data_IF_915837273440
#
_entry.id   IF_915837273440
#
_cell.length_a   1.000
_cell.length_b   1.000
_cell.length_c   1.000
_cell.angle_alpha   90.00
_cell.angle_beta   90.00
_cell.angle_gamma   90.00
#
_symmetry.space_group_name_H-M   'P 1'
#
loop_
_entity.id
_entity.type
_entity.pdbx_description
1 polymer ?
#
# COMPACT_ATOMS: atom_id res chain seq x y z
N UNK A 1 10.44 27.42 16.24
CA UNK A 1 8.78 26.96 16.04
C UNK A 1 8.42 26.78 17.52
N UNK A 2 7.75 27.57 18.64
CA UNK A 2 7.38 27.21 19.91
C UNK A 2 6.32 26.61 19.13
N UNK A 3 6.28 24.84 20.52
CA UNK A 3 4.93 24.37 20.64
C UNK A 3 3.89 24.86 21.40
N UNK A 4 2.72 25.15 21.47
CA UNK A 4 2.04 25.59 22.53
C UNK A 4 1.81 24.84 23.43
N UNK A 5 1.96 24.83 24.73
CA UNK A 5 2.20 23.74 25.29
C UNK A 5 1.02 23.73 25.90
N UNK A 6 -0.05 24.75 25.81
CA UNK A 6 -1.56 23.52 26.26
C UNK A 6 -1.66 22.77 25.17
N UNK A 7 -1.46 23.25 23.41
CA UNK A 7 -1.67 22.24 22.46
C UNK A 7 -1.11 20.56 22.85
N UNK A 8 0.00 20.58 23.25
CA UNK A 8 1.02 19.52 23.75
C UNK A 8 0.24 18.74 24.58
N UNK A 9 -0.01 19.51 25.89
CA UNK A 9 -0.94 18.67 26.98
C UNK A 9 -2.47 17.71 26.56
N UNK A 10 -2.74 18.95 25.34
CA UNK A 10 -4.02 18.16 24.77
C UNK A 10 -4.48 17.13 24.18
N UNK A 11 -2.73 16.97 23.40
CA UNK A 11 -2.73 15.56 22.42
C UNK A 11 -2.12 14.91 23.37
N UNK A 12 -1.54 14.89 23.96
CA UNK A 12 -0.98 13.97 25.12
C UNK A 12 -2.19 12.96 26.08
N UNK A 13 -3.33 14.17 26.14
CA UNK A 13 -4.39 13.67 26.86
C UNK A 13 -5.03 12.52 26.09
N UNK A 14 -5.25 13.50 25.06
CA UNK A 14 -5.94 12.53 23.65
C UNK A 14 -5.02 10.83 23.26
N UNK A 15 -4.00 11.62 23.33
CA UNK A 15 -2.89 10.16 23.27
C UNK A 15 -3.18 8.76 24.80
N UNK A 16 -3.41 9.42 25.60
CA UNK A 16 -3.08 8.53 26.79
C UNK A 16 -4.64 7.50 26.43
N UNK A 17 -5.51 8.73 26.26
CA UNK A 17 -7.02 8.05 26.23
C UNK A 17 -7.30 6.99 25.25
N UNK A 18 -6.43 7.57 23.97
CA UNK A 18 -6.61 5.89 22.95
C UNK A 18 -5.92 4.85 22.93
N UNK A 19 -4.67 4.89 23.49
CA UNK A 19 -3.73 3.66 24.22
C UNK A 19 -4.27 2.88 25.28
N UNK A 20 -4.96 3.74 26.30
CA UNK A 20 -5.73 2.87 27.16
C UNK A 20 -6.85 2.30 26.86
N UNK A 21 -7.61 2.92 25.47
CA UNK A 21 -9.00 2.23 24.94
C UNK A 21 -8.82 1.68 24.19
N UNK A 22 -6.85 1.11 23.97
CA UNK A 22 -6.68 -0.13 23.00
C UNK A 22 -6.99 0.51 21.37
N UNK A 23 -6.94 2.11 21.48
CA UNK A 23 -7.31 2.21 19.97
C UNK A 23 -6.15 2.43 18.96
N UNK A 24 -4.83 2.79 19.62
CA UNK A 24 -3.84 2.82 18.87
C UNK A 24 -2.75 1.14 18.97
N UNK A 25 -2.04 1.25 17.79
CA UNK A 25 -1.39 -0.05 17.64
C UNK A 25 -0.09 0.26 18.73
N UNK A 26 0.11 -0.71 19.31
CA UNK A 26 1.19 -0.48 19.82
C UNK A 26 2.70 -0.30 19.46
N UNK A 27 3.53 -0.03 19.90
CA UNK A 27 5.12 0.73 19.41
C UNK A 27 5.75 -0.76 18.48
N UNK A 28 5.23 -2.52 19.40
CA UNK A 28 5.44 -3.40 18.87
C UNK A 28 4.64 -3.91 17.99
N UNK A 29 4.00 -3.78 17.50
CA UNK A 29 2.66 -3.87 16.60
C UNK A 29 3.01 -3.48 15.57
N UNK A 30 3.34 -2.13 15.63
CA UNK A 30 3.80 -1.20 14.49
C UNK A 30 4.85 -1.51 14.07
N UNK A 31 6.23 -1.48 14.52
CA UNK A 31 7.16 -2.32 14.14
C UNK A 31 7.32 -3.59 13.42
N UNK A 32 6.08 -4.64 13.67
CA UNK A 32 5.64 -5.49 13.21
C UNK A 32 5.46 -5.61 11.93
N UNK A 33 4.50 -4.92 11.77
CA UNK A 33 3.52 -4.29 10.68
C UNK A 33 4.40 -3.54 9.75
N UNK A 34 5.67 -2.78 10.10
CA UNK A 34 6.71 -1.75 9.39
C UNK A 34 7.68 -2.96 8.51
N UNK A 35 8.21 -4.05 9.30
CA UNK A 35 9.66 -5.16 9.02
C UNK A 35 8.35 -6.00 7.91
N UNK A 36 6.98 -6.47 8.20
CA UNK A 36 6.68 -7.16 7.10
C UNK A 36 6.17 -6.59 5.95
N UNK A 37 5.71 -5.21 5.87
CA UNK A 37 5.53 -4.86 4.40
C UNK A 37 6.64 -4.19 3.89
N UNK A 38 8.02 -4.20 5.05
CA UNK A 38 9.27 -3.61 4.08
C UNK A 38 9.67 -5.45 3.28
N UNK A 39 9.74 -6.59 4.12
CA UNK A 39 10.07 -7.69 3.62
C UNK A 39 9.39 -8.27 2.68
N UNK A 40 8.38 -7.63 1.95
CA UNK A 40 7.74 -7.77 0.83
C UNK A 40 8.03 -6.70 -0.25
N UNK A 41 7.47 -6.22 0.19
CA UNK A 41 7.58 -4.53 -0.92
C UNK A 41 8.74 -3.28 -0.86
N UNK A 42 9.65 -3.47 -0.03
CA UNK A 42 10.49 -2.84 0.36
C UNK A 42 11.55 -2.66 -0.90
N UNK A 43 11.93 -1.25 -1.02
CA UNK A 43 12.86 -1.07 -1.84
C UNK A 43 14.01 -2.07 -2.58
N UNK A 44 14.46 -2.51 -1.51
CA UNK A 44 15.78 -3.63 -1.02
C UNK A 44 14.81 -5.06 -2.31
N UNK A 45 13.69 -5.24 -1.76
CA UNK A 45 12.99 -6.82 -2.32
C UNK A 45 12.69 -6.64 -3.81
N UNK A 46 11.93 -5.56 -4.15
CA UNK A 46 11.40 -4.96 -5.24
C UNK A 46 12.98 -4.44 -6.83
N UNK A 47 13.62 -4.44 -5.64
CA UNK A 47 14.84 -4.30 -7.08
C UNK A 47 15.85 -5.61 -7.31
N UNK A 48 15.43 -6.37 -6.41
CA UNK A 48 15.55 -7.82 -7.14
C UNK A 48 14.77 -8.68 -7.92
N UNK A 49 13.80 -7.88 -8.67
CA UNK A 49 12.60 -8.17 -9.45
C UNK A 49 12.77 -7.42 -10.53
N UNK A 50 12.66 -8.46 -11.30
CA UNK A 50 12.04 -7.65 -12.68
C UNK A 50 11.23 -8.60 -13.45
N UNK A 51 11.08 -7.55 -14.63
CA UNK A 51 10.05 -8.16 -15.44
C UNK A 51 8.64 -8.64 -14.85
N UNK A 52 7.61 -9.49 -15.14
CA UNK A 52 6.55 -10.26 -14.94
C UNK A 52 6.27 -10.40 -13.39
N UNK A 53 7.69 -11.14 -12.78
CA UNK A 53 7.90 -11.36 -10.91
C UNK A 53 7.75 -9.83 -10.33
N UNK A 54 7.91 -8.63 -11.43
CA UNK A 54 8.04 -7.70 -10.48
C UNK A 54 6.54 -6.94 -10.54
N UNK A 55 5.86 -6.83 -11.85
CA UNK A 55 4.59 -6.85 -12.29
C UNK A 55 3.58 -7.44 -11.42
N UNK A 56 3.66 -8.86 -11.69
CA UNK A 56 2.95 -9.64 -10.81
C UNK A 56 3.23 -9.13 -9.28
N UNK A 57 3.85 -8.78 -8.30
CA UNK A 57 4.11 -8.78 -7.25
C UNK A 57 3.31 -7.29 -7.04
N UNK A 58 3.74 -5.87 -7.76
CA UNK A 58 3.19 -4.79 -7.89
C UNK A 58 1.22 -4.99 -7.51
N UNK A 59 1.15 -5.42 -9.44
CA UNK A 59 -0.12 -5.18 -9.42
C UNK A 59 -1.18 -6.65 -9.88
N UNK A 60 -0.40 -7.72 -9.63
CA UNK A 60 -0.90 -9.25 -10.05
C UNK A 60 -1.80 -9.43 -9.53
N UNK A 61 -2.82 -9.57 -10.33
CA UNK A 61 -4.43 -10.13 -10.33
C UNK A 61 -4.03 -11.73 -10.14
N UNK A 62 -4.57 -12.88 -9.89
CA UNK A 62 -5.87 -12.53 -8.41
C UNK A 62 -5.32 -12.70 -7.82
N UNK A 63 -4.07 -13.00 -7.15
CA UNK A 63 -3.75 -13.14 -5.74
C UNK A 63 -3.91 -11.85 -4.81
N UNK A 64 -4.11 -12.18 -3.82
CA UNK A 64 -4.61 -11.13 -2.68
C UNK A 64 -3.42 -11.02 -1.84
N UNK A 65 -2.05 -10.49 -2.85
CA UNK A 65 -1.11 -10.73 -1.76
C UNK A 65 0.13 -9.88 -2.99
N UNK A 66 -0.29 -8.81 -3.29
CA UNK A 66 0.34 -7.80 -4.24
C UNK A 66 -0.01 -6.45 -3.43
N UNK A 67 1.64 -5.74 -3.90
CA UNK A 67 1.24 -4.31 -3.71
C UNK A 67 -0.03 -3.47 -3.64
N UNK A 68 -0.79 -3.22 -4.29
CA UNK A 68 -1.49 -2.60 -4.38
C UNK A 68 -2.86 -3.37 -3.64
N UNK A 69 -3.05 -4.54 -3.42
CA UNK A 69 -4.25 -5.21 -2.61
C UNK A 69 -3.80 -5.03 -1.44
N UNK A 70 -2.52 -4.70 -0.90
CA UNK A 70 -2.19 -4.58 0.50
C UNK A 70 -2.08 -3.23 1.04
N UNK A 71 -1.88 -2.55 0.33
CA UNK A 71 -2.08 -0.94 0.18
C UNK A 71 -3.49 -0.50 0.31
N UNK A 72 -4.59 -1.40 -0.36
CA UNK A 72 -6.01 -0.74 -0.25
C UNK A 72 -6.77 -1.62 0.69
N UNK A 73 -6.71 -2.85 0.77
CA UNK A 73 -7.59 -4.01 1.22
C UNK A 73 -7.25 -4.90 1.77
N UNK A 74 -6.10 -4.98 2.63
CA UNK A 74 -5.37 -6.05 3.68
C UNK A 74 -6.07 -5.31 4.95
N UNK A 75 -6.23 -6.09 5.66
CA UNK A 75 -6.79 -5.97 7.09
C UNK A 75 -7.54 -6.73 8.07
N UNK A 76 -6.33 -7.54 8.48
CA UNK A 76 -5.79 -9.27 9.40
C UNK A 76 -4.99 -8.85 10.30
N UNK A 77 -4.80 -9.61 11.47
CA UNK A 77 -3.97 -9.61 12.01
C UNK A 77 -2.51 -9.22 12.17
N UNK A 78 -2.00 -10.17 11.02
CA UNK A 78 -0.68 -9.55 10.28
C UNK A 78 -0.29 -7.91 10.33
N UNK A 79 -1.60 -7.18 9.46
CA UNK A 79 -1.43 -6.23 9.05
C UNK A 79 -3.02 -5.30 9.05
N UNK A 80 -3.52 -4.71 10.15
CA UNK A 80 -4.57 -4.49 10.24
C UNK A 80 -4.89 -2.92 9.83
N UNK A 81 -6.25 -2.73 9.30
CA UNK A 81 -6.69 -1.63 8.23
C UNK A 81 -6.21 -0.13 9.42
N UNK A 82 -5.09 0.18 10.11
CA UNK A 82 -4.85 1.10 10.30
C UNK A 82 -3.71 2.15 10.08
N UNK A 83 -3.37 2.30 8.85
CA UNK A 83 -2.64 2.78 8.15
C UNK A 83 -3.29 3.83 7.19
N UNK A 84 -4.86 3.84 7.00
CA UNK A 84 -4.93 4.96 5.58
C UNK A 84 -5.23 3.49 4.71
N UNK A 85 -5.62 4.25 3.64
CA UNK A 85 -6.38 3.27 1.96
C UNK A 85 -5.72 4.36 1.11
N UNK A 86 -5.60 3.85 -0.16
CA UNK A 86 -4.76 4.23 -1.13
C UNK A 86 -6.12 5.12 -1.87
N UNK A 87 -7.20 4.08 -2.15
CA UNK A 87 -8.42 4.62 -2.52
C UNK A 87 -8.41 4.49 -4.38
N UNK A 88 -9.99 3.92 -4.66
CA UNK A 88 -9.91 3.54 -6.17
C UNK A 88 -8.95 4.56 -6.86
N UNK A 89 -8.81 5.41 -6.78
CA UNK A 89 -7.96 6.26 -8.14
C UNK A 89 -6.34 6.04 -7.84
N UNK A 90 -5.97 5.98 -7.04
CA UNK A 90 -4.27 5.74 -6.92
C UNK A 90 -4.12 4.63 -7.63
N UNK A 91 -4.52 3.36 -8.12
CA UNK A 91 -4.36 2.39 -8.73
C UNK A 91 -4.22 3.01 -10.14
N UNK A 92 -5.18 3.90 -10.87
CA UNK A 92 -4.45 4.73 -12.27
C UNK A 92 -3.16 5.25 -12.18
N UNK A 93 -2.86 5.69 -11.28
CA UNK A 93 -1.53 6.62 -10.99
C UNK A 93 -0.45 5.71 -11.45
N UNK A 94 -0.25 4.40 -11.37
CA UNK A 94 0.58 3.50 -12.01
C UNK A 94 0.47 3.39 -13.47
N UNK A 95 -0.05 3.85 -13.89
CA UNK A 95 0.09 3.96 -15.33
C UNK A 95 -0.26 2.58 -15.86
N UNK A 96 -0.21 1.17 -15.49
CA UNK A 96 0.07 -0.15 -15.87
C UNK A 96 -1.12 -1.05 -15.37
N UNK A 97 -1.20 -1.99 -16.35
CA UNK A 97 -2.44 -2.86 -15.17
C UNK A 97 -2.87 -4.41 -16.49
N UNK A 98 -3.22 -5.25 -15.77
CA UNK A 98 -3.43 -6.26 -16.56
C UNK A 98 -4.76 -6.65 -17.19
N UNK A 99 -4.59 -6.76 -18.12
CA UNK A 99 -5.83 -6.73 -19.12
C UNK A 99 -6.92 -8.48 -18.31
N UNK A 100 -7.80 -8.24 -17.70
CA UNK A 100 -8.88 -9.09 -17.63
C UNK A 100 -8.88 -10.44 -18.72
N UNK A 101 -9.58 -9.95 -19.76
CA UNK A 101 -10.17 -10.70 -20.65
C UNK A 101 -8.49 -12.21 -21.10
N UNK A 102 -7.23 -11.42 -21.33
CA UNK A 102 -6.14 -11.82 -21.93
C UNK A 102 -5.20 -12.13 -21.27
N UNK A 103 -4.99 -11.60 -19.85
CA UNK A 103 -3.67 -12.04 -18.94
C UNK A 103 -2.87 -10.90 -18.83
N UNK A 104 -2.68 -9.96 -20.26
CA UNK A 104 -1.95 -8.99 -21.12
C UNK A 104 -1.41 -8.19 -19.97
N UNK A 105 -0.18 -7.32 -19.90
CA UNK A 105 0.01 -6.33 -19.30
C UNK A 105 -0.19 -5.65 -20.30
N UNK A 106 -0.49 -4.09 -19.80
CA UNK A 106 -0.84 -3.35 -20.78
C UNK A 106 -0.51 -1.85 -19.85
N UNK A 107 -0.23 -0.82 -20.62
CA UNK A 107 -0.26 0.52 -20.56
C UNK A 107 -1.20 1.69 -20.86
N UNK A 108 -1.36 2.62 -20.38
CA UNK A 108 -2.07 3.80 -21.33
C UNK A 108 -1.40 4.22 -21.92
N UNK A 109 -1.89 4.29 -23.44
CA UNK A 109 -1.30 4.98 -24.57
C UNK A 109 -1.41 6.50 -24.12
N UNK A 110 -1.38 7.37 -25.21
CA UNK A 110 -1.98 9.14 -25.50
C UNK A 110 -3.39 8.68 -25.93
N UNK A 111 -3.98 9.03 -25.23
CA UNK A 111 -5.49 9.17 -24.88
C UNK A 111 -6.41 8.24 -24.34
N UNK A 112 -5.88 7.70 -23.21
CA UNK A 112 -5.91 7.25 -22.09
C UNK A 112 -6.59 5.04 -23.15
N UNK A 113 -7.56 4.54 -21.47
CA UNK A 113 -7.97 3.12 -21.71
C UNK A 113 -8.28 2.69 -23.15
N UNK A 114 -8.33 3.22 -24.46
CA UNK A 114 -8.67 3.01 -25.56
C UNK A 114 -7.44 2.99 -26.81
N UNK A 115 -6.39 3.34 -26.41
CA UNK A 115 -5.15 3.36 -27.09
C UNK A 115 -4.19 2.28 -26.11
N UNK A 116 -4.76 1.66 -25.70
CA UNK A 116 -3.74 0.96 -23.90
C UNK A 116 -2.31 -0.03 -25.50
N UNK A 117 -1.51 -0.22 -24.45
CA UNK A 117 -0.07 -0.69 -25.51
C UNK A 117 0.12 -1.78 -24.52
N UNK A 118 0.55 -3.25 -25.37
CA UNK A 118 0.92 -4.22 -24.48
C UNK A 118 2.16 -3.87 -23.91
N UNK A 119 2.71 -4.14 -22.71
CA UNK A 119 3.93 -4.91 -22.30
C UNK A 119 4.42 -6.18 -22.86
N UNK A 120 5.26 -5.83 -23.71
CA UNK A 120 6.15 -6.76 -23.29
C UNK A 120 7.41 -7.07 -22.82
N UNK A 121 7.44 -8.33 -21.86
CA UNK A 121 7.62 -8.47 -20.70
C UNK A 121 8.28 -9.65 -21.04
#
# INVERSE_FOLDING_TARGET
MQLNEKLKEELLGIYKKLNNEGKLLSEDKLRQCYQLFRERFGPEKLLQLDGEALLNTMHGEPMHDNLDFWLEFKDDDELPARFGRIGAAAKFVFGVFRRAQTGEWITAGRGGAKNAIVISV
#
